data_IF_591233110586
#
_entry.id   IF_591233110586
#
_cell.length_a   1.000
_cell.length_b   1.000
_cell.length_c   1.000
_cell.angle_alpha   90.00
_cell.angle_beta   90.00
_cell.angle_gamma   90.00
#
_symmetry.space_group_name_H-M   'P 1'
#
loop_
_entity.id
_entity.type
_entity.pdbx_description
1 polymer ?
#
# COMPACT_ATOMS: atom_id res chain seq x y z
N UNK A 1 13.45 33.05 -9.32
CA UNK A 1 14.24 31.75 -8.42
C UNK A 1 13.61 30.50 -9.20
N UNK A 2 15.20 29.66 -9.05
CA UNK A 2 14.91 28.54 -10.23
C UNK A 2 14.67 27.20 -9.32
N UNK A 3 14.73 26.33 -10.03
CA UNK A 3 14.57 24.82 -9.41
C UNK A 3 15.77 24.36 -8.81
N UNK A 4 16.84 25.19 -9.17
CA UNK A 4 17.86 24.88 -8.44
C UNK A 4 17.53 25.43 -6.53
N UNK A 5 16.76 26.35 -6.45
CA UNK A 5 16.86 26.79 -5.45
C UNK A 5 16.04 26.31 -4.58
N UNK A 6 14.78 25.89 -5.09
CA UNK A 6 13.91 24.69 -4.64
C UNK A 6 14.21 23.67 -4.31
N UNK A 7 15.15 22.86 -4.88
CA UNK A 7 15.69 21.63 -4.62
C UNK A 7 16.82 22.17 -3.29
N UNK A 8 17.50 22.86 -3.34
CA UNK A 8 18.19 23.49 -1.98
C UNK A 8 17.56 23.71 -0.93
N UNK A 9 16.59 24.61 -0.94
CA UNK A 9 15.57 24.09 0.21
C UNK A 9 15.17 22.87 0.54
N UNK A 10 14.53 22.09 -0.24
CA UNK A 10 13.95 20.89 0.12
C UNK A 10 15.29 19.89 0.75
N UNK A 11 16.66 20.02 0.51
CA UNK A 11 17.51 19.28 0.88
C UNK A 11 17.53 20.11 2.52
N UNK A 12 17.84 21.59 2.70
CA UNK A 12 17.73 22.14 3.81
C UNK A 12 16.68 21.38 4.86
N UNK A 13 15.67 21.44 4.54
CA UNK A 13 14.39 20.81 5.75
C UNK A 13 14.87 19.21 5.94
N UNK A 14 15.60 18.76 5.32
CA UNK A 14 16.12 17.61 5.29
C UNK A 14 17.15 17.14 6.51
N UNK A 15 18.38 18.10 6.34
CA UNK A 15 19.41 18.26 6.78
C UNK A 15 19.50 19.54 8.21
N UNK A 16 18.38 20.02 8.57
CA UNK A 16 18.23 20.70 9.37
C UNK A 16 17.25 19.76 10.85
N UNK A 17 16.64 18.76 10.43
CA UNK A 17 16.10 18.01 11.36
C UNK A 17 14.71 18.12 11.10
N UNK A 18 13.99 19.43 10.41
CA UNK A 18 12.71 19.52 10.32
C UNK A 18 11.69 18.73 10.11
N UNK A 19 12.39 18.46 8.79
CA UNK A 19 11.63 17.01 8.02
C UNK A 19 11.33 15.69 9.28
N UNK A 20 12.49 15.56 9.82
CA UNK A 20 12.59 14.19 10.82
C UNK A 20 11.79 14.56 12.00
N UNK A 21 11.16 15.53 12.43
CA UNK A 21 10.73 15.94 13.85
C UNK A 21 9.12 16.18 13.14
N UNK A 22 8.86 16.81 11.77
CA UNK A 22 7.44 16.72 11.42
C UNK A 22 6.84 15.24 11.08
N UNK A 23 7.67 14.08 10.93
CA UNK A 23 7.31 13.01 10.34
C UNK A 23 7.49 12.15 11.49
N UNK A 24 8.08 12.51 12.86
CA UNK A 24 8.46 11.83 14.16
C UNK A 24 6.58 12.45 15.04
N UNK A 25 5.82 13.29 14.68
CA UNK A 25 5.04 13.68 14.81
C UNK A 25 3.61 12.97 14.22
N UNK A 26 3.81 13.20 13.25
CA UNK A 26 2.87 11.91 12.45
C UNK A 26 2.73 10.51 12.72
N UNK A 27 3.98 9.76 12.56
CA UNK A 27 4.08 8.40 12.96
C UNK A 27 3.44 8.55 14.58
N UNK A 28 3.73 9.15 15.33
CA UNK A 28 3.08 9.13 17.14
C UNK A 28 1.95 8.92 17.35
N UNK A 29 1.06 9.00 15.85
CA UNK A 29 -0.18 8.94 15.75
C UNK A 29 -0.45 7.26 15.34
N UNK A 30 -1.29 6.54 16.13
CA UNK A 30 -1.59 4.82 16.26
C UNK A 30 -2.92 5.17 15.07
N UNK A 31 -2.29 5.24 14.12
CA UNK A 31 -3.69 5.56 12.84
C UNK A 31 -3.98 4.12 12.16
N UNK A 32 -4.37 2.89 13.11
CA UNK A 32 -4.45 1.45 12.99
C UNK A 32 -5.88 1.21 12.42
N UNK A 33 -6.18 1.51 11.52
CA UNK A 33 -7.64 1.43 10.56
C UNK A 33 -8.38 0.09 11.07
N UNK A 34 -7.73 -1.08 10.67
CA UNK A 34 -8.46 -2.03 11.20
C UNK A 34 -8.70 -2.09 13.12
N UNK A 35 -8.33 -1.51 13.67
CA UNK A 35 -8.75 -1.70 14.86
C UNK A 35 -9.41 -0.70 15.37
N UNK A 36 -10.66 -0.90 15.91
CA UNK A 36 -11.65 -0.02 16.13
C UNK A 36 -11.63 1.30 17.31
N UNK A 37 -10.83 0.66 18.07
CA UNK A 37 -10.09 1.54 19.26
C UNK A 37 -9.66 2.81 18.98
N UNK A 38 -9.04 2.62 17.58
CA UNK A 38 -8.27 4.15 17.02
C UNK A 38 -8.82 4.95 16.51
N UNK A 39 -10.52 5.04 16.19
CA UNK A 39 -11.41 5.62 15.59
C UNK A 39 -11.11 7.28 16.05
N UNK A 40 -10.72 7.19 16.86
CA UNK A 40 -10.37 8.49 17.25
C UNK A 40 -8.94 9.67 16.90
N UNK A 41 -7.90 8.52 17.04
CA UNK A 41 -7.11 8.79 16.28
C UNK A 41 -7.16 9.12 15.03
N UNK A 42 -7.78 8.04 14.30
CA UNK A 42 -8.29 8.33 12.30
C UNK A 42 -8.22 9.70 12.56
N UNK A 43 -9.51 10.50 12.80
CA UNK A 43 -10.15 12.04 12.57
C UNK A 43 -8.95 13.14 13.70
N UNK A 44 -8.42 12.57 14.47
CA UNK A 44 -7.43 13.46 15.07
C UNK A 44 -6.09 13.44 14.21
N UNK A 45 -5.54 12.23 13.66
CA UNK A 45 -4.63 12.86 12.76
C UNK A 45 -5.05 13.79 11.88
N UNK A 46 -6.26 13.56 10.96
CA UNK A 46 -6.44 14.72 10.05
C UNK A 46 -6.84 16.34 10.87
N UNK A 47 -7.22 16.32 12.07
CA UNK A 47 -7.66 17.49 12.59
C UNK A 47 -6.51 18.03 13.18
N UNK A 48 -5.84 17.56 13.96
CA UNK A 48 -4.84 18.04 14.85
C UNK A 48 -3.38 18.01 14.42
N UNK A 49 -2.52 17.13 13.45
CA UNK A 49 -1.47 17.21 12.42
C UNK A 49 -2.09 17.84 10.97
N UNK A 50 -2.80 17.38 10.55
CA UNK A 50 -2.82 17.39 9.23
C UNK A 50 -3.21 18.83 8.70
N UNK A 51 -4.59 19.51 9.28
CA UNK A 51 -5.10 20.41 9.19
C UNK A 51 -4.22 22.14 9.26
N UNK A 52 -3.57 21.64 10.61
CA UNK A 52 -2.45 22.85 10.64
C UNK A 52 -1.48 22.79 9.54
N UNK A 53 -1.05 21.64 9.23
CA UNK A 53 0.14 21.60 8.54
C UNK A 53 0.18 21.90 6.98
N UNK A 54 -1.20 21.54 6.72
CA UNK A 54 -1.93 21.88 5.00
C UNK A 54 -2.09 23.75 5.27
N UNK A 55 -2.87 24.41 6.30
CA UNK A 55 -2.55 25.48 6.70
C UNK A 55 -1.57 26.55 6.90
N UNK A 56 -0.74 25.68 7.39
CA UNK A 56 0.78 26.43 7.58
C UNK A 56 1.34 26.87 5.84
N UNK A 57 0.97 25.65 5.16
CA UNK A 57 1.57 25.63 3.59
C UNK A 57 -0.12 26.49 2.77
N UNK A 58 -0.50 27.23 3.51
CA UNK A 58 -1.63 28.34 2.57
C UNK A 58 -3.02 27.39 2.25
N UNK A 59 -3.50 26.45 2.29
CA UNK A 59 -4.16 25.66 2.18
C UNK A 59 -5.57 25.64 3.29
N UNK A 60 -6.54 25.48 2.07
CA UNK A 60 -8.07 25.40 3.43
C UNK A 60 -8.25 23.89 3.38
N UNK A 61 -8.45 23.58 4.26
CA UNK A 61 -9.11 22.13 4.85
C UNK A 61 -10.46 22.00 4.97
N UNK A 62 -11.07 20.85 4.60
CA UNK A 62 -12.64 20.32 4.51
C UNK A 62 -11.98 19.15 5.11
N UNK A 63 -12.54 18.66 6.15
CA UNK A 63 -13.14 17.34 6.79
C UNK A 63 -14.38 16.89 6.41
N UNK A 64 -14.04 15.79 5.70
CA UNK A 64 -15.04 15.00 4.87
C UNK A 64 -15.22 13.51 5.95
N UNK A 65 -16.43 13.45 6.00
CA UNK A 65 -16.93 12.27 7.21
C UNK A 65 -17.44 11.15 6.01
N UNK A 66 -16.63 9.73 6.38
CA UNK A 66 -17.05 8.76 5.36
C UNK A 66 -18.63 8.03 5.61
N UNK A 67 -18.92 8.18 4.46
CA UNK A 67 -20.85 7.77 4.20
C UNK A 67 -20.87 6.25 4.86
N UNK A 68 -19.87 5.49 5.63
CA UNK A 68 -20.36 3.79 5.57
C UNK A 68 -19.52 4.18 7.76
N UNK A 69 -19.09 5.39 7.49
CA UNK A 69 -18.84 5.74 9.21
C UNK A 69 -17.20 5.37 9.39
N UNK A 70 -17.04 4.61 9.10
CA UNK A 70 -15.68 4.03 8.85
C UNK A 70 -14.33 4.46 9.19
N UNK A 71 -14.33 5.60 8.09
CA UNK A 71 -12.80 6.38 8.24
C UNK A 71 -12.69 7.59 7.34
N UNK A 72 -13.12 8.54 8.15
CA UNK A 72 -12.78 10.23 7.88
C UNK A 72 -11.73 10.10 6.56
N UNK A 73 -12.03 11.91 5.82
CA UNK A 73 -11.09 12.11 4.76
C UNK A 73 -10.88 13.43 4.96
N UNK A 74 -9.76 13.85 4.56
CA UNK A 74 -9.36 15.60 4.58
C UNK A 74 -9.16 15.95 3.02
N UNK A 75 -10.00 16.60 2.25
CA UNK A 75 -9.53 17.59 0.99
C UNK A 75 -9.21 18.66 1.72
N UNK A 76 -7.85 18.64 1.35
CA UNK A 76 -7.32 20.31 1.18
C UNK A 76 -7.11 20.51 0.02
N UNK A 77 -7.12 22.38 -0.72
CA UNK A 77 -7.21 23.30 -1.14
C UNK A 77 -6.37 24.40 -1.44
N UNK A 78 -5.30 24.61 -2.02
CA UNK A 78 -4.76 25.85 -2.25
C UNK A 78 -4.85 26.01 -3.78
N UNK A 79 -5.68 27.67 -3.69
CA UNK A 79 -6.18 28.29 -5.43
C UNK A 79 -4.76 29.41 -5.16
N UNK A 80 -4.32 29.79 -6.09
CA UNK A 80 -3.40 30.87 -6.95
C UNK A 80 -4.09 31.06 -8.09
N UNK A 81 -4.78 30.79 -8.74
CA UNK A 81 -5.25 31.40 -10.24
C UNK A 81 -6.52 30.70 -10.51
N UNK A 82 -7.42 30.95 -11.19
CA UNK A 82 -8.58 30.66 -12.41
C UNK A 82 -7.27 30.04 -13.59
N UNK A 83 -6.73 30.60 -14.01
CA UNK A 83 -5.81 30.35 -15.62
C UNK A 83 -4.65 29.03 -15.04
N UNK A 84 -3.98 28.88 -13.94
CA UNK A 84 -3.18 27.91 -13.83
C UNK A 84 -3.76 26.24 -13.47
N UNK A 85 -3.10 25.19 -13.91
CA UNK A 85 -3.22 24.15 -13.74
C UNK A 85 -3.21 23.86 -12.56
N UNK A 86 -4.17 22.80 -12.28
CA UNK A 86 -4.57 21.95 -10.82
C UNK A 86 -3.87 20.92 -10.86
N UNK A 87 -3.24 20.82 -9.86
CA UNK A 87 -2.71 18.98 -9.48
C UNK A 87 -3.12 18.66 -8.38
N UNK A 88 -3.75 17.46 -8.34
CA UNK A 88 -4.63 17.04 -7.30
C UNK A 88 -3.42 15.57 -6.85
N UNK A 89 -3.11 15.30 -5.52
CA UNK A 89 -2.38 14.58 -4.97
C UNK A 89 -3.03 13.66 -4.25
N UNK A 90 -2.51 12.73 -3.85
CA UNK A 90 -3.53 11.57 -2.71
C UNK A 90 -2.73 10.88 -1.74
N UNK A 91 -2.90 10.72 -0.67
CA UNK A 91 -2.23 9.68 0.36
C UNK A 91 -3.27 9.31 1.30
N UNK A 92 -2.88 8.67 2.05
CA UNK A 92 -3.49 7.75 3.16
C UNK A 92 -2.81 8.54 4.57
N UNK A 93 -3.42 8.54 6.03
CA UNK A 93 -3.01 8.64 6.64
C UNK A 93 -2.78 7.40 8.07
N UNK A 94 -4.04 6.05 7.34
CA UNK A 94 -3.98 5.02 8.57
C UNK A 94 -2.80 4.43 7.91
N UNK A 95 -2.89 3.34 8.72
CA UNK A 95 -1.82 2.03 8.84
C UNK A 95 -2.66 1.27 9.29
N UNK A 96 -1.64 -0.21 8.74
CA UNK A 96 -1.58 -1.69 9.44
C UNK A 96 -1.16 -1.48 10.94
N UNK A 97 -1.55 -2.51 11.81
CA UNK A 97 -1.65 -2.44 13.26
C UNK A 97 0.67 -2.30 13.18
N UNK A 98 0.67 -1.74 14.28
CA UNK A 98 1.75 -1.63 14.51
C UNK A 98 2.95 -2.79 14.79
N UNK A 99 2.30 -4.01 15.41
CA UNK A 99 3.14 -5.08 15.48
C UNK A 99 5.03 -4.96 16.28
N UNK A 100 4.15 -4.32 17.31
CA UNK A 100 4.97 -3.84 18.07
C UNK A 100 5.97 -4.67 18.86
N UNK A 101 5.83 -6.20 18.75
CA UNK A 101 6.42 -7.36 19.87
C UNK A 101 7.50 -7.64 18.30
N UNK A 102 7.26 -7.46 16.88
CA UNK A 102 7.73 -7.50 16.02
C UNK A 102 9.34 -6.98 15.60
N UNK A 103 9.01 -5.68 16.01
CA UNK A 103 10.56 -4.72 15.64
C UNK A 103 11.92 -5.30 16.25
N UNK A 104 12.90 -5.33 15.45
CA UNK A 104 13.71 -5.49 15.78
C UNK A 104 14.65 -4.36 16.66
N UNK A 105 15.71 -4.78 17.30
CA UNK A 105 16.61 -3.66 18.29
C UNK A 105 16.03 -3.06 18.78
N UNK A 106 14.53 -3.47 19.55
CA UNK A 106 14.04 -2.94 20.50
C UNK A 106 12.91 -1.20 20.18
N UNK A 107 12.92 -1.31 18.26
CA UNK A 107 12.50 -0.37 18.24
C UNK A 107 10.44 -0.16 18.57
N UNK A 108 10.70 0.85 18.94
CA UNK A 108 8.79 1.44 18.50
C UNK A 108 8.59 2.11 17.04
N UNK A 109 6.92 0.88 16.84
CA UNK A 109 6.51 1.37 15.38
C UNK A 109 6.28 2.87 15.66
N UNK A 110 5.33 3.58 16.73
CA UNK A 110 5.55 4.76 17.19
C UNK A 110 6.28 5.58 16.63
N UNK A 111 7.75 5.40 17.18
CA UNK A 111 9.09 6.67 17.25
C UNK A 111 9.56 6.25 16.08
N UNK A 112 9.92 7.34 15.42
CA UNK A 112 11.02 7.45 14.21
C UNK A 112 12.24 6.99 14.69
N UNK A 113 12.99 5.75 14.37
CA UNK A 113 14.10 5.83 14.44
C UNK A 113 15.01 5.95 13.64
N UNK A 114 15.76 7.05 13.94
CA UNK A 114 17.13 7.00 12.64
C UNK A 114 18.27 5.85 12.69
N UNK A 115 18.09 4.99 11.40
CA UNK A 115 19.77 4.46 11.53
C UNK A 115 20.39 4.01 9.93
N UNK A 116 21.67 4.91 10.25
CA UNK A 116 22.53 5.16 8.84
C UNK A 116 21.53 6.09 8.08
N UNK A 117 21.26 5.67 6.79
CA UNK A 117 20.64 6.33 5.72
C UNK A 117 19.06 6.28 5.48
N UNK A 118 18.59 5.49 6.67
CA UNK A 118 17.18 4.93 6.86
C UNK A 118 16.45 5.49 8.46
N UNK A 119 15.30 5.81 7.83
CA UNK A 119 14.13 6.16 9.23
C UNK A 119 13.31 5.05 9.45
N UNK A 120 13.21 4.50 10.44
CA UNK A 120 12.11 3.19 11.08
C UNK A 120 11.08 3.62 11.19
N UNK A 121 10.13 3.22 11.53
CA UNK A 121 8.81 3.73 12.11
C UNK A 121 7.42 3.34 11.44
N UNK A 122 6.11 3.07 12.23
CA UNK A 122 5.15 2.36 11.25
C UNK A 122 4.53 3.93 10.10
N UNK A 123 4.23 3.79 8.74
CA UNK A 123 4.22 4.61 8.52
C UNK A 123 5.00 5.11 7.55
N UNK A 124 6.33 5.17 7.97
CA UNK A 124 7.73 5.86 7.06
C UNK A 124 7.54 6.09 6.01
N UNK A 125 7.01 4.70 5.10
CA UNK A 125 7.13 4.88 3.74
C UNK A 125 5.73 4.88 3.73
N UNK A 126 5.42 3.82 3.79
CA UNK A 126 3.84 3.77 3.85
C UNK A 126 2.49 4.51 4.73
N UNK A 127 2.06 5.23 4.39
CA UNK A 127 1.91 6.01 3.50
C UNK A 127 2.42 7.77 3.79
N UNK A 128 2.42 8.35 5.44
CA UNK A 128 2.95 8.91 6.01
C UNK A 128 4.14 9.67 5.69
N UNK A 129 5.28 9.40 5.57
CA UNK A 129 6.40 9.72 5.00
C UNK A 129 5.92 10.23 3.52
N UNK A 130 4.80 9.66 2.96
CA UNK A 130 5.03 9.99 1.04
C UNK A 130 4.30 10.95 1.19
N UNK A 131 3.08 11.43 1.95
CA UNK A 131 2.32 12.73 1.62
C UNK A 131 3.17 13.79 2.85
N UNK A 132 4.15 13.39 3.37
CA UNK A 132 4.62 14.53 4.21
C UNK A 132 6.03 15.24 3.18
N UNK A 133 6.87 14.00 2.21
CA UNK A 133 7.74 15.02 1.00
C UNK A 133 7.58 15.30 0.37
N UNK A 134 5.90 15.40 0.14
CA UNK A 134 5.14 15.80 -0.84
C UNK A 134 4.93 17.04 -0.32
N UNK A 135 4.00 17.87 0.89
CA UNK A 135 3.98 18.72 1.33
C UNK A 135 4.93 19.49 1.89
N UNK A 136 6.51 18.67 1.84
CA UNK A 136 7.92 19.65 2.04
C UNK A 136 8.50 19.62 0.62
N UNK A 137 8.45 19.27 -0.21
CA UNK A 137 8.33 19.82 -1.51
C UNK A 137 7.65 21.36 -2.17
N UNK A 138 6.20 20.97 -1.89
CA UNK A 138 5.27 22.06 -2.09
C UNK A 138 5.67 23.44 -0.83
N UNK A 139 6.60 23.06 0.45
CA UNK A 139 6.80 24.11 0.99
C UNK A 139 7.95 24.99 0.09
N UNK A 140 9.05 24.09 -0.10
CA UNK A 140 10.00 24.34 -0.60
C UNK A 140 9.65 25.09 -2.06
N UNK A 141 8.91 24.61 -2.91
CA UNK A 141 8.53 25.65 -4.46
C UNK A 141 7.79 26.73 -3.64
N UNK A 142 7.02 26.96 -3.00
CA UNK A 142 6.51 27.83 -2.42
C UNK A 142 7.42 29.30 -2.24
N UNK A 143 8.25 28.89 -1.06
CA UNK A 143 9.17 29.35 -0.31
C UNK A 143 10.83 30.12 -1.77
N UNK A 144 10.55 29.23 -2.66
CA UNK A 144 11.30 29.68 -3.91
C UNK A 144 11.02 30.32 -4.57
N UNK A 145 9.72 30.95 -4.63
CA UNK A 145 9.05 31.40 -5.51
C UNK A 145 8.06 32.59 -4.88
N UNK A 146 8.59 32.95 -4.22
CA UNK A 146 8.09 33.92 -2.92
C UNK A 146 6.42 33.92 -2.62
N UNK A 147 6.05 32.83 -2.11
CA UNK A 147 5.16 32.74 -1.71
C UNK A 147 3.71 32.07 -2.51
N UNK A 148 4.36 31.41 -3.80
CA UNK A 148 3.48 31.19 -4.38
C UNK A 148 3.73 29.44 -4.95
N UNK A 149 3.04 28.91 -5.97
CA UNK A 149 3.46 27.41 -6.38
C UNK A 149 3.40 27.34 -7.58
N UNK A 150 2.67 28.82 -8.55
CA UNK A 150 2.40 28.75 -9.92
C UNK A 150 1.80 27.56 -10.37
N UNK A 151 0.62 26.85 -9.70
CA UNK A 151 -0.59 26.14 -10.14
C UNK A 151 -1.32 25.98 -8.46
N UNK A 152 -2.63 25.54 -8.96
CA UNK A 152 -3.46 25.27 -7.97
C UNK A 152 -3.11 23.96 -7.23
N UNK A 153 -2.97 23.65 -6.70
CA UNK A 153 -2.75 22.46 -5.17
C UNK A 153 -4.14 21.62 -4.84
N UNK A 154 -4.07 20.67 -4.78
CA UNK A 154 -5.21 19.68 -3.92
C UNK A 154 -4.72 18.56 -3.16
N UNK A 155 -5.42 18.59 -2.36
CA UNK A 155 -5.25 16.83 -1.50
C UNK A 155 -6.05 15.93 -1.58
N UNK A 156 -6.35 14.87 -1.66
CA UNK A 156 -7.22 13.92 -0.47
C UNK A 156 -6.53 13.01 0.15
N UNK A 157 -6.85 13.21 1.27
CA UNK A 157 -6.27 12.31 2.58
C UNK A 157 -7.33 11.73 2.74
N UNK A 158 -6.95 9.58 2.84
CA UNK A 158 -8.34 9.44 3.15
C UNK A 158 -7.36 8.25 4.47
N UNK A 159 -9.05 8.01 5.63
CA UNK A 159 -7.92 7.14 6.83
C UNK A 159 -8.29 5.53 6.43
N UNK A 160 -8.69 5.24 5.53
CA UNK A 160 -9.56 3.75 4.82
C UNK A 160 -8.34 3.14 4.00
N UNK A 161 -7.29 3.11 3.96
CA UNK A 161 -6.74 2.78 2.72
C UNK A 161 -6.46 1.34 3.24
N UNK A 162 -5.94 0.87 4.09
CA UNK A 162 -4.86 -0.44 4.72
C UNK A 162 -6.62 -1.72 5.06
N UNK A 163 -7.73 -0.96 4.91
CA UNK A 163 -9.03 -1.43 5.00
C UNK A 163 -9.67 -2.21 3.63
N UNK A 164 -8.86 -1.54 2.18
CA UNK A 164 -9.32 -1.15 1.11
C UNK A 164 -10.10 -0.01 0.51
N UNK A 165 -9.92 1.09 1.24
CA UNK A 165 -10.45 2.29 0.45
C UNK A 165 -12.14 2.19 0.85
N UNK A 166 -13.01 1.93 1.06
CA UNK A 166 -14.56 1.52 1.12
C UNK A 166 -14.99 2.25 0.77
N UNK A 167 -14.63 3.88 0.94
CA UNK A 167 -15.71 4.98 0.88
C UNK A 167 -14.86 5.78 -0.19
N UNK A 168 -13.68 5.57 -0.71
CA UNK A 168 -13.11 6.94 -1.85
C UNK A 168 -13.73 6.95 -3.18
N UNK A 169 -14.05 5.54 -3.46
CA UNK A 169 -14.64 5.91 -4.84
C UNK A 169 -15.95 6.88 -4.17
N UNK A 170 -16.81 6.61 -3.45
CA UNK A 170 -18.71 7.49 -3.08
C UNK A 170 -18.03 8.75 -2.70
N UNK A 171 -16.79 9.36 -2.23
CA UNK A 171 -16.40 10.41 -1.53
C UNK A 171 -16.08 10.98 -2.93
N UNK A 172 -15.10 10.54 -4.12
CA UNK A 172 -14.80 11.55 -4.86
C UNK A 172 -15.81 11.93 -5.69
N UNK A 173 -16.84 10.90 -6.04
CA UNK A 173 -18.13 11.01 -6.87
C UNK A 173 -19.12 12.53 -5.79
N UNK A 174 -19.11 12.46 -4.90
CA UNK A 174 -19.79 13.02 -4.18
C UNK A 174 -19.04 14.32 -4.14
N UNK A 175 -17.51 14.69 -4.12
CA UNK A 175 -17.00 15.77 -4.03
C UNK A 175 -16.30 15.93 -5.06
N UNK A 176 -16.53 15.41 -6.49
CA UNK A 176 -15.90 15.61 -7.71
C UNK A 176 -15.66 16.85 -8.32
N UNK A 177 -16.18 17.96 -7.85
CA UNK A 177 -15.94 19.46 -8.80
C UNK A 177 -14.64 19.87 -7.38
N UNK A 178 -15.02 20.05 -6.47
CA UNK A 178 -13.81 19.87 -5.31
C UNK A 178 -12.42 19.42 -6.00
N UNK A 179 -12.29 18.25 -6.37
CA UNK A 179 -11.34 17.44 -6.72
C UNK A 179 -10.81 17.62 -8.25
N UNK A 180 -12.05 18.18 -9.29
CA UNK A 180 -11.42 18.48 -10.15
C UNK A 180 -10.26 18.58 -10.25
N UNK A 181 -9.18 18.44 -11.08
CA UNK A 181 -7.42 18.69 -11.75
C UNK A 181 -7.45 18.01 -12.81
N UNK A 182 -6.44 18.87 -13.07
CA UNK A 182 -5.37 18.71 -14.96
C UNK A 182 -4.44 17.34 -14.73
N UNK A 183 -3.89 17.67 -13.47
CA UNK A 183 -3.40 16.47 -13.39
C UNK A 183 -2.92 15.79 -11.59
N UNK A 184 -3.29 14.79 -11.60
CA UNK A 184 -3.24 13.34 -10.48
C UNK A 184 -2.21 12.90 -10.22
N UNK A 185 -1.20 12.98 -8.82
CA UNK A 185 -0.08 12.18 -8.50
C UNK A 185 -0.47 11.78 -7.03
N UNK A 186 -0.41 10.33 -7.32
CA UNK A 186 -0.52 9.34 -6.23
C UNK A 186 0.74 8.82 -6.06
N UNK A 187 0.88 9.46 -4.58
CA UNK A 187 2.63 9.46 -3.94
C UNK A 187 1.95 7.56 -3.02
N UNK A 188 1.83 6.73 -2.98
CA UNK A 188 1.21 5.62 -2.95
C UNK A 188 2.45 4.28 -3.65
N UNK A 189 3.12 3.82 -3.27
CA UNK A 189 3.94 3.01 -4.15
C UNK A 189 5.60 3.11 -3.80
N UNK A 190 6.10 2.11 -3.66
CA UNK A 190 7.94 1.69 -3.30
C UNK A 190 8.75 2.35 -4.88
N UNK A 191 10.06 2.48 -4.32
CA UNK A 191 10.87 2.55 -5.80
C UNK A 191 11.22 1.37 -5.48
N UNK A 192 11.86 1.31 -6.83
CA UNK A 192 12.43 0.18 -7.53
C UNK A 192 13.67 0.08 -6.69
N UNK A 193 14.34 1.01 -6.31
CA UNK A 193 15.99 0.82 -5.39
C UNK A 193 15.79 2.16 -5.00
N UNK A 194 16.29 2.89 -3.48
CA UNK A 194 16.46 4.12 -2.65
C UNK A 194 17.39 4.91 -3.97
N UNK A 195 18.47 4.71 -4.68
CA UNK A 195 19.01 5.49 -5.33
C UNK A 195 18.25 6.01 -6.96
N UNK A 196 17.09 5.28 -7.50
CA UNK A 196 16.54 5.44 -8.46
C UNK A 196 15.06 6.21 -8.41
N UNK A 197 14.68 7.62 -8.61
CA UNK A 197 13.89 7.76 -8.61
C UNK A 197 12.66 6.76 -9.59
N UNK A 198 11.51 6.77 -9.22
CA UNK A 198 10.84 5.97 -9.77
C UNK A 198 9.24 6.69 -9.88
N UNK A 199 8.48 6.66 -11.32
CA UNK A 199 7.54 6.85 -11.65
C UNK A 199 6.30 5.56 -12.00
N UNK A 200 5.56 5.22 -11.46
CA UNK A 200 4.34 4.21 -12.15
C UNK A 200 3.26 4.92 -12.71
N UNK A 201 3.31 4.60 -13.72
CA UNK A 201 2.19 4.52 -15.03
C UNK A 201 0.97 4.25 -14.63
N UNK A 202 0.86 2.90 -14.24
CA UNK A 202 -0.11 1.94 -13.88
C UNK A 202 -0.14 1.61 -12.73
N UNK A 203 -0.75 0.60 -12.04
CA UNK A 203 -0.17 -0.52 -11.37
C UNK A 203 -1.43 -1.89 -12.04
N UNK A 204 -0.84 -2.81 -11.22
CA UNK A 204 -1.81 -4.25 -11.16
C UNK A 204 -3.05 -4.08 -10.57
N UNK A 205 -3.99 -5.06 -11.45
CA UNK A 205 -5.06 -5.34 -10.75
C UNK A 205 -4.80 -6.78 -9.67
N UNK A 206 -5.93 -6.71 -8.99
CA UNK A 206 -6.12 -7.73 -7.76
C UNK A 206 -7.73 -8.37 -7.53
N UNK A 207 -7.19 -9.55 -7.22
CA UNK A 207 -9.19 -10.17 -6.87
C UNK A 207 -8.39 -10.79 -5.34
N UNK A 208 -9.15 -11.25 -5.11
CA UNK A 208 -8.99 -11.76 -3.77
C UNK A 208 -9.95 -13.31 -3.47
N UNK A 209 -9.70 -14.22 -3.59
CA UNK A 209 -10.92 -16.01 -3.65
C UNK A 209 -10.73 -16.91 -2.71
N UNK A 210 -12.02 -17.12 -2.32
CA UNK A 210 -11.63 -17.70 -1.32
C UNK A 210 -12.13 -19.37 -1.79
N UNK A 211 -11.37 -20.34 -1.33
CA UNK A 211 -12.03 -21.61 -1.57
C UNK A 211 -12.39 -22.47 -0.77
N UNK A 212 -13.73 -22.85 -0.63
CA UNK A 212 -14.15 -23.02 0.83
C UNK A 212 -14.63 -24.87 0.39
N UNK A 213 -14.15 -26.08 0.97
CA UNK A 213 -14.76 -27.00 0.95
C UNK A 213 -14.87 -28.02 1.61
N UNK A 214 -16.50 -28.01 2.26
CA UNK A 214 -17.52 -27.89 2.99
C UNK A 214 -17.99 -29.60 2.65
N UNK A 215 -17.59 -30.59 3.22
CA UNK A 215 -18.60 -31.84 3.21
C UNK A 215 -18.87 -32.29 4.23
N UNK A 216 -19.08 -31.59 5.40
CA UNK A 216 -19.67 -32.23 6.88
C UNK A 216 -19.39 -31.72 7.84
N UNK A 217 -20.33 -31.62 8.97
CA UNK A 217 -19.93 -30.98 10.18
C UNK A 217 -19.14 -32.06 10.71
N UNK A 218 -17.76 -31.39 11.90
CA UNK A 218 -17.14 -31.79 12.17
C UNK A 218 -16.02 -33.04 11.72
N UNK A 219 -15.05 -33.82 12.66
CA UNK A 219 -14.36 -35.04 12.08
C UNK A 219 -14.51 -36.29 12.28
N UNK A 220 -14.28 -36.97 11.39
CA UNK A 220 -14.72 -38.62 11.23
C UNK A 220 -13.24 -39.26 11.23
N UNK A 221 -13.58 -40.03 12.64
CA UNK A 221 -12.03 -41.16 13.08
C UNK A 221 -11.52 -41.59 11.85
N UNK A 222 -9.87 -41.41 11.51
CA UNK A 222 -9.31 -41.83 10.03
C UNK A 222 -9.12 -43.41 9.95
N UNK A 223 -8.82 -44.23 10.89
CA UNK A 223 -8.83 -45.36 10.86
C UNK A 223 -10.10 -46.52 10.82
N UNK A 224 -11.42 -45.65 10.84
CA UNK A 224 -12.58 -46.26 10.85
C UNK A 224 -12.93 -46.00 9.36
N UNK A 225 -12.75 -45.11 9.18
CA UNK A 225 -13.46 -43.94 7.75
C UNK A 225 -12.32 -43.43 6.59
N UNK A 226 -10.86 -44.05 6.74
CA UNK A 226 -10.17 -43.75 5.66
C UNK A 226 -9.93 -44.63 4.51
N UNK A 227 -10.00 -43.65 3.51
CA UNK A 227 -10.70 -44.33 2.34
C UNK A 227 -11.64 -44.56 2.11
N UNK A 228 -12.35 -44.41 2.35
CA UNK A 228 -14.18 -44.42 2.18
C UNK A 228 -14.89 -42.88 2.54
N UNK A 229 -14.58 -41.80 3.30
CA UNK A 229 -14.65 -40.57 3.26
C UNK A 229 -13.89 -39.84 2.20
N UNK A 230 -14.26 -38.90 1.99
CA UNK A 230 -13.51 -37.50 0.96
C UNK A 230 -12.89 -36.95 1.85
N UNK A 231 -11.69 -36.97 1.92
CA UNK A 231 -10.92 -35.83 2.39
C UNK A 231 -10.84 -33.86 1.82
N UNK A 232 -11.63 -32.87 2.33
CA UNK A 232 -11.44 -31.56 1.76
C UNK A 232 -10.51 -31.42 1.56
N UNK A 233 -9.27 -31.28 2.32
CA UNK A 233 -7.93 -30.69 2.43
C UNK A 233 -7.05 -31.78 0.76
N UNK A 234 -7.36 -32.64 0.91
CA UNK A 234 -7.02 -33.47 -0.22
C UNK A 234 -7.84 -32.95 -1.86
N UNK A 235 -9.14 -32.75 -1.50
CA UNK A 235 -9.71 -31.69 -2.32
C UNK A 235 -9.14 -30.34 -2.74
N UNK A 236 -8.81 -29.88 -1.87
CA UNK A 236 -8.77 -28.15 -1.85
C UNK A 236 -7.56 -28.15 -2.53
N UNK A 237 -6.50 -29.33 -2.04
CA UNK A 237 -4.89 -29.00 -2.31
C UNK A 237 -5.26 -28.90 -4.17
N UNK A 238 -5.73 -30.65 -4.86
CA UNK A 238 -5.83 -30.79 -5.94
C UNK A 238 -6.91 -29.81 -6.88
N UNK A 239 -7.43 -29.15 -5.97
CA UNK A 239 -8.26 -27.55 -6.95
C UNK A 239 -6.99 -26.70 -6.80
N UNK A 240 -6.37 -26.47 -5.98
CA UNK A 240 -5.39 -25.33 -6.37
C UNK A 240 -4.40 -26.11 -7.20
N UNK A 241 -3.78 -27.31 -7.01
CA UNK A 241 -2.68 -27.55 -8.38
C UNK A 241 -3.67 -27.71 -9.78
N UNK A 242 -4.66 -27.43 -9.86
CA UNK A 242 -5.37 -27.11 -11.23
C UNK A 242 -5.46 -25.89 -11.73
N UNK A 243 -4.90 -24.64 -11.11
CA UNK A 243 -4.52 -23.37 -11.24
C UNK A 243 -3.11 -22.99 -11.62
N UNK A 244 -2.48 -23.59 -10.45
CA UNK A 244 -0.83 -23.05 -10.17
C UNK A 244 -0.16 -24.55 -9.97
N UNK A 245 0.48 -24.85 -10.59
CA UNK A 245 2.05 -25.45 -10.51
C UNK A 245 2.83 -25.53 -9.23
N UNK A 246 3.66 -26.52 -9.01
CA UNK A 246 4.72 -26.60 -7.71
C UNK A 246 6.24 -25.72 -8.01
N UNK A 247 5.92 -24.45 -9.40
CA UNK A 247 6.72 -23.71 -9.60
C UNK A 247 6.15 -22.10 -9.42
N UNK A 248 4.97 -22.32 -8.91
CA UNK A 248 4.34 -21.06 -9.10
C UNK A 248 3.63 -20.84 -10.76
N UNK A 249 3.57 -21.42 -11.36
CA UNK A 249 3.32 -20.68 -12.83
C UNK A 249 1.60 -21.35 -13.09
N UNK A 250 1.12 -20.37 -13.55
CA UNK A 250 -0.60 -20.43 -13.66
C UNK A 250 -0.53 -21.31 -15.14
N UNK A 251 -1.40 -22.38 -14.37
CA UNK A 251 -2.10 -23.52 -15.40
C UNK A 251 -2.95 -23.49 -16.67
N UNK A 252 -4.21 -22.75 -15.82
CA UNK A 252 -5.24 -22.05 -16.86
C UNK A 252 -4.86 -20.72 -17.70
N UNK A 253 -5.30 -20.97 -19.10
CA UNK A 253 -4.80 -19.97 -20.00
C UNK A 253 -5.87 -18.44 -19.75
N UNK A 254 -6.83 -18.73 -19.08
CA UNK A 254 -8.00 -17.86 -19.14
C UNK A 254 -7.28 -16.55 -17.78
N UNK A 255 -6.93 -17.19 -16.90
CA UNK A 255 -6.22 -16.55 -15.98
C UNK A 255 -4.71 -15.54 -16.07
N UNK A 256 -4.10 -16.10 -17.67
CA UNK A 256 -3.12 -15.56 -18.45
C UNK A 256 -3.12 -14.35 -18.83
N UNK A 257 -2.18 -13.34 -18.67
CA UNK A 257 -2.35 -12.14 -19.46
C UNK A 257 -1.93 -12.33 -20.75
N UNK A 258 -2.36 -11.64 -21.76
CA UNK A 258 -1.82 -11.64 -23.58
C UNK A 258 -0.43 -11.76 -23.48
N UNK A 259 0.33 -12.29 -24.65
CA UNK A 259 1.64 -12.29 -24.50
C UNK A 259 2.33 -11.01 -24.43
N UNK A 260 3.57 -10.72 -23.89
CA UNK A 260 4.33 -9.47 -23.96
C UNK A 260 4.88 -9.22 -25.41
N UNK A 261 3.97 -8.04 -26.02
CA UNK A 261 4.61 -7.16 -26.52
C UNK A 261 6.35 -6.90 -27.02
N UNK A 262 6.88 -6.74 -27.92
CA UNK A 262 8.29 -6.08 -28.10
C UNK A 262 8.71 -4.97 -27.44
N UNK A 263 7.67 -4.08 -27.56
CA UNK A 263 7.86 -2.64 -26.78
C UNK A 263 7.08 -2.77 -25.37
N UNK A 264 6.80 -3.87 -24.52
CA UNK A 264 6.51 -3.97 -23.25
C UNK A 264 8.23 -4.95 -22.61
N UNK A 265 8.59 -5.46 -23.39
CA UNK A 265 9.50 -6.19 -23.77
C UNK A 265 11.02 -5.19 -23.18
N UNK A 266 11.44 -4.32 -24.35
CA UNK A 266 12.49 -3.10 -24.58
C UNK A 266 12.10 -2.16 -23.54
N UNK A 267 11.05 -2.25 -22.41
CA UNK A 267 10.43 -1.36 -21.77
C UNK A 267 10.98 -1.38 -20.72
N UNK A 268 11.11 -3.13 -20.26
CA UNK A 268 11.26 -4.06 -18.97
C UNK A 268 12.73 -4.21 -18.66
N UNK A 269 13.56 -4.04 -19.95
CA UNK A 269 14.79 -4.54 -20.07
C UNK A 269 15.66 -3.95 -18.98
N UNK A 270 15.45 -2.65 -19.41
CA UNK A 270 16.46 -1.23 -18.00
C UNK A 270 15.53 -2.07 -17.01
N UNK A 271 14.69 -2.53 -16.45
CA UNK A 271 14.42 -2.78 -15.07
C UNK A 271 14.81 -3.84 -14.11
N UNK A 272 15.64 -3.26 -13.35
CA UNK A 272 16.55 -4.30 -12.52
C UNK A 272 15.78 -4.49 -11.12
N UNK A 273 15.22 -6.23 -10.94
CA UNK A 273 14.53 -6.73 -9.43
C UNK A 273 15.45 -7.15 -8.44
N UNK A 274 16.63 -6.11 -7.95
CA UNK A 274 17.58 -6.38 -7.34
C UNK A 274 16.99 -6.36 -5.47
N UNK A 275 16.86 -7.57 -4.97
CA UNK A 275 16.69 -7.34 -3.56
C UNK A 275 18.20 -6.67 -2.68
N UNK A 276 17.20 -6.07 -1.95
CA UNK A 276 17.84 -5.14 -0.52
C UNK A 276 18.69 -6.01 0.16
N UNK A 277 20.17 -5.86 1.12
CA UNK A 277 20.50 -7.08 2.15
C UNK A 277 19.46 -7.37 3.19
N UNK A 278 18.68 -6.53 3.38
CA UNK A 278 17.03 -6.90 4.62
C UNK A 278 16.27 -7.35 3.71
N UNK A 279 16.30 -8.01 2.08
CA UNK A 279 15.01 -8.58 1.17
C UNK A 279 15.24 -9.89 1.35
N UNK A 280 14.13 -10.27 1.02
CA UNK A 280 14.65 -11.87 0.60
C UNK A 280 15.45 -11.90 -0.89
N UNK A 281 15.95 -12.66 -1.11
CA UNK A 281 16.45 -13.22 -2.11
C UNK A 281 15.62 -13.69 -3.35
N UNK A 282 15.78 -13.56 -4.29
CA UNK A 282 14.72 -14.15 -5.13
C UNK A 282 14.92 -15.90 -5.51
N UNK A 283 13.72 -16.65 -5.72
CA UNK A 283 13.92 -17.67 -5.65
C UNK A 283 14.03 -18.32 -7.47
N UNK A 284 14.65 -18.83 -7.36
CA UNK A 284 15.41 -20.10 -8.64
C UNK A 284 14.15 -20.74 -9.02
N UNK A 285 14.18 -20.55 -10.30
CA UNK A 285 13.01 -21.30 -11.27
C UNK A 285 11.33 -21.17 -10.62
N UNK A 286 11.33 -19.90 -9.73
CA UNK A 286 9.63 -19.68 -9.49
C UNK A 286 9.38 -18.73 -10.52
N UNK A 287 7.96 -18.72 -10.69
CA UNK A 287 6.90 -18.16 -11.88
C UNK A 287 7.39 -18.75 -13.15
N UNK A 288 6.47 -17.91 -13.66
CA UNK A 288 6.82 -18.14 -15.54
C UNK A 288 7.94 -18.18 -16.34
N UNK A 289 7.88 -19.11 -17.07
CA UNK A 289 9.66 -19.24 -17.42
C UNK A 289 9.58 -18.78 -18.99
N UNK A 290 11.05 -18.53 -19.22
CA UNK A 290 11.67 -17.73 -20.27
C UNK A 290 10.99 -15.83 -20.10
N UNK A 291 10.64 -15.47 -18.56
CA UNK A 291 10.37 -13.96 -18.26
C UNK A 291 11.64 -13.90 -17.41
N UNK A 292 11.95 -12.35 -17.64
CA UNK A 292 12.78 -11.75 -16.74
C UNK A 292 12.09 -11.74 -15.24
N UNK A 293 12.59 -11.54 -13.87
CA UNK A 293 11.86 -10.96 -13.01
C UNK A 293 11.51 -9.73 -12.96
N UNK A 294 11.94 -8.89 -13.77
CA UNK A 294 11.13 -7.43 -14.16
C UNK A 294 9.32 -7.48 -14.98
N UNK A 295 9.80 -8.65 -15.82
CA UNK A 295 8.38 -9.07 -16.79
C UNK A 295 7.48 -9.77 -15.91
N UNK A 296 8.03 -11.28 -14.91
CA UNK A 296 7.03 -11.35 -14.26
C UNK A 296 6.40 -10.41 -13.03
N UNK A 297 6.90 -9.15 -12.39
CA UNK A 297 6.38 -8.58 -11.60
C UNK A 297 5.82 -7.35 -12.03
N UNK A 298 5.82 -6.97 -13.23
CA UNK A 298 5.66 -6.15 -13.60
C UNK A 298 4.37 -6.10 -14.30
N UNK A 299 4.67 -7.09 -15.42
CA UNK A 299 3.74 -7.29 -16.81
C UNK A 299 2.89 -8.61 -16.69
N UNK A 300 2.91 -9.50 -16.08
CA UNK A 300 2.83 -11.19 -15.56
C UNK A 300 1.57 -10.81 -14.81
N UNK A 301 0.58 -12.11 -15.03
CA UNK A 301 -0.17 -12.49 -13.64
C UNK A 301 0.11 -13.68 -12.74
N UNK A 302 0.18 -13.32 -11.05
CA UNK A 302 0.60 -14.23 -10.09
C UNK A 302 -0.27 -14.63 -9.76
N UNK A 303 -0.68 -16.21 -9.57
CA UNK A 303 -1.97 -16.65 -8.22
C UNK A 303 -0.70 -16.88 -7.29
N UNK A 304 -1.60 -16.39 -6.42
CA UNK A 304 -0.32 -16.89 -4.82
C UNK A 304 -1.56 -17.26 -3.73
N UNK A 305 -1.43 -18.11 -3.30
CA UNK A 305 -1.65 -18.54 -1.68
C UNK A 305 -1.41 -18.27 -0.90
N UNK A 306 -2.10 -17.48 -0.13
CA UNK A 306 -2.36 -16.52 1.19
C UNK A 306 -2.25 -16.91 2.32
N UNK A 307 -3.47 -18.27 2.55
CA UNK A 307 -3.73 -18.63 3.75
C UNK A 307 -3.86 -20.40 3.33
N UNK A 308 -3.89 -21.52 3.90
CA UNK A 308 -5.15 -22.83 3.48
C UNK A 308 -4.64 -23.48 5.15
N UNK A 309 -5.91 -23.63 4.93
CA UNK A 309 -6.20 -24.32 6.25
C UNK A 309 -7.05 -25.81 6.40
N UNK A 310 -7.32 -26.81 7.30
CA UNK A 310 -7.53 -27.77 7.34
C UNK A 310 -7.77 -28.60 9.01
N UNK A 311 -8.15 -29.03 9.55
CA UNK A 311 -7.80 -29.57 10.92
C UNK A 311 -7.24 -28.97 11.85
N UNK A 312 -7.00 -29.28 12.79
CA UNK A 312 -5.84 -28.33 13.65
C UNK A 312 -4.24 -28.83 13.67
N UNK A 313 -3.67 -28.22 13.29
CA UNK A 313 -2.20 -28.28 12.99
C UNK A 313 -1.41 -28.67 14.62
N UNK A 314 -1.93 -27.57 15.68
CA UNK A 314 -1.44 -27.27 16.84
C UNK A 314 -2.09 -28.88 17.89
N UNK A 315 -2.95 -29.18 17.60
CA UNK A 315 -3.47 -30.44 18.26
C UNK A 315 -4.68 -31.34 17.19
N UNK A 316 -3.57 -31.93 16.32
CA UNK A 316 -3.84 -33.40 15.47
C UNK A 316 -4.71 -34.01 15.94
N UNK A 317 -5.70 -34.26 15.59
CA UNK A 317 -6.58 -35.87 15.63
C UNK A 317 -6.69 -36.70 14.47
N UNK A 318 -6.89 -38.14 15.07
CA UNK A 318 -6.73 -38.40 14.23
C UNK A 318 -8.17 -38.85 12.97
N UNK A 319 -8.30 -37.97 12.72
CA UNK A 319 -9.88 -37.25 12.17
C UNK A 319 -9.61 -36.73 10.94
N UNK A 320 -10.52 -37.36 9.80
CA UNK A 320 -10.95 -36.98 8.60
C UNK A 320 -11.34 -35.43 8.70
N UNK A 321 -11.30 -34.37 8.25
CA UNK A 321 -11.25 -32.77 8.52
C UNK A 321 -13.00 -32.96 7.74
N UNK A 322 -14.13 -32.20 8.55
CA UNK A 322 -15.01 -31.76 7.52
C UNK A 322 -14.68 -30.74 6.64
N UNK A 323 -13.95 -30.05 6.63
CA UNK A 323 -14.03 -28.70 6.29
C UNK A 323 -12.94 -28.30 6.22
N UNK A 324 -12.17 -27.65 4.16
CA UNK A 324 -11.08 -27.11 4.17
C UNK A 324 -11.24 -25.81 3.55
N UNK A 325 -10.21 -24.87 3.78
CA UNK A 325 -10.47 -23.50 3.23
C UNK A 325 -9.03 -23.02 2.27
N UNK A 326 -8.75 -22.43 1.50
CA UNK A 326 -7.89 -21.22 1.15
C UNK A 326 -8.33 -19.72 0.60
N UNK A 327 -7.30 -19.11 0.81
CA UNK A 327 -7.32 -17.58 -0.34
C UNK A 327 -6.40 -17.48 -0.86
#
# INVERSE_FOLDING_TARGET
MTRIDAIARARQVLTSGDFLAELGRRVAYRTESLNPDRKAELAAYLTDELTPSFTALGFTSELVPSPSGRAPFLIATYHESDSAPTVLSYGHGDTVDGMADEWRDGRDPWAVTPAGNRLYGRGTADNKGQHSINMAALRAVREARGGKLGFNAKFIIEMGEEIGSPDLAKVADLHRDALKADVFIGSDGPRLSTSRPTIFLGCRGGIRLHLDVNLREGGNHSGNWGGVLANPATILANAIATLVDGHGRIKLDSLKPPRLTNAIRAILADVKVEPTADEPALSDNWGEEGLSPAERLYAWNTLEVLAISSGNIDKPANAIPGRASAV
#
